data_IF_045843420398
#
_entry.id   IF_045843420398
#
_cell.length_a   1.000
_cell.length_b   1.000
_cell.length_c   1.000
_cell.angle_alpha   90.00
_cell.angle_beta   90.00
_cell.angle_gamma   90.00
#
_symmetry.space_group_name_H-M   'P 1'
#
loop_
_entity.id
_entity.type
_entity.pdbx_description
1 polymer ?
#
# COMPACT_ATOMS: atom_id res chain seq x y z
N UNK A 1 17.19 -1.98 39.13
CA UNK A 1 18.41 -1.58 38.26
C UNK A 1 18.80 -2.67 37.23
N UNK A 2 19.11 -2.75 36.01
CA UNK A 2 19.73 -3.91 35.19
C UNK A 2 18.04 -4.19 34.10
N UNK A 3 18.25 -3.03 33.00
CA UNK A 3 18.06 -4.10 31.86
C UNK A 3 18.68 -4.59 31.31
N UNK A 4 18.04 -5.45 30.14
CA UNK A 4 19.09 -6.31 28.95
C UNK A 4 18.61 -7.12 28.32
N UNK A 5 18.50 -7.58 26.85
CA UNK A 5 18.20 -7.17 25.86
C UNK A 5 17.58 -8.08 24.93
N UNK A 6 16.92 -7.66 24.02
CA UNK A 6 16.48 -8.94 22.80
C UNK A 6 16.24 -7.76 21.37
N UNK A 7 17.22 -6.81 21.12
CA UNK A 7 17.80 -6.56 19.72
C UNK A 7 17.78 -7.28 18.90
N UNK A 8 17.03 -8.48 18.48
CA UNK A 8 17.49 -8.77 17.33
C UNK A 8 17.04 -7.93 15.89
N UNK A 9 17.37 -7.86 14.70
CA UNK A 9 16.99 -6.74 14.20
C UNK A 9 15.60 -7.91 13.21
N UNK A 10 14.58 -7.43 13.17
CA UNK A 10 13.44 -8.09 12.64
C UNK A 10 14.06 -8.68 10.81
N UNK A 11 14.24 -10.09 10.77
CA UNK A 11 14.55 -10.73 9.79
C UNK A 11 13.96 -10.40 9.09
N UNK A 12 14.24 -9.16 7.84
CA UNK A 12 13.45 -8.55 7.10
C UNK A 12 13.67 -9.91 5.92
N UNK A 13 12.30 -9.98 6.15
CA UNK A 13 11.99 -10.98 4.63
C UNK A 13 11.73 -10.26 3.31
N UNK A 14 12.57 -10.14 2.43
CA UNK A 14 12.42 -9.73 1.80
C UNK A 14 11.38 -10.82 0.43
N UNK A 15 10.00 -10.12 0.83
CA UNK A 15 9.38 -10.75 -0.26
C UNK A 15 8.64 -9.82 -1.59
N UNK A 16 9.82 -10.97 -2.64
CA UNK A 16 9.59 -10.05 -4.26
C UNK A 16 7.79 -10.93 -4.64
N UNK A 17 7.41 -9.86 -5.46
CA UNK A 17 6.26 -9.77 -5.80
C UNK A 17 5.65 -9.79 -7.78
N UNK A 18 5.08 -10.05 -8.08
CA UNK A 18 4.73 -9.79 -9.44
C UNK A 18 4.11 -8.35 -9.37
N UNK A 19 4.87 -7.26 -10.24
CA UNK A 19 4.09 -5.58 -9.68
C UNK A 19 2.51 -5.97 -10.69
N UNK A 20 2.85 -6.33 -11.75
CA UNK A 20 1.23 -6.91 -12.36
C UNK A 20 0.16 -7.30 -11.58
N UNK A 21 0.35 -7.79 -10.61
CA UNK A 21 -0.90 -8.18 -9.56
C UNK A 21 -0.95 -7.08 -8.73
N UNK A 22 -0.40 -5.75 -8.62
CA UNK A 22 -0.39 -4.90 -8.08
C UNK A 22 -1.27 -3.33 -8.31
N UNK A 23 -2.58 -3.34 -7.97
CA UNK A 23 -3.32 -2.76 -9.31
C UNK A 23 -4.75 -3.09 -9.00
N UNK A 24 -6.02 -1.98 -8.78
CA UNK A 24 -7.21 -2.04 -8.97
C UNK A 24 -7.62 -2.39 -10.69
N UNK A 25 -8.59 -3.14 -10.74
CA UNK A 25 -9.26 -3.21 -11.82
C UNK A 25 -10.00 -1.81 -12.44
N UNK A 26 -9.43 -0.60 -12.93
CA UNK A 26 -10.20 0.79 -13.45
C UNK A 26 -11.32 0.96 -13.37
N UNK A 27 -11.79 -0.57 -14.24
CA UNK A 27 -13.30 -0.87 -14.47
C UNK A 27 -14.33 -0.68 -13.56
N UNK A 28 -14.17 -1.13 -12.37
CA UNK A 28 -14.59 -1.09 -10.70
C UNK A 28 -13.75 -0.14 -10.04
N UNK A 29 -12.60 0.91 -10.49
CA UNK A 29 -12.33 1.43 -8.99
C UNK A 29 -13.53 2.11 -8.17
N UNK A 30 -14.87 2.31 -8.50
CA UNK A 30 -15.04 3.07 -7.69
C UNK A 30 -15.53 2.06 -6.30
N UNK A 31 -15.21 0.82 -6.33
CA UNK A 31 -15.79 -0.23 -5.60
C UNK A 31 -14.10 -0.19 -4.71
N UNK A 32 -14.14 -0.41 -3.21
CA UNK A 32 -12.69 -0.18 -2.99
C UNK A 32 -12.76 -1.59 -2.52
N UNK A 33 -11.73 -2.07 -2.56
CA UNK A 33 -10.80 -3.87 -1.93
C UNK A 33 -11.37 -3.40 -0.65
N UNK A 34 -12.05 -4.41 -0.16
CA UNK A 34 -12.46 -4.71 0.91
C UNK A 34 -11.14 -5.62 2.06
N UNK A 35 -10.54 -5.81 1.48
CA UNK A 35 -9.37 -6.37 1.99
C UNK A 35 -8.02 -5.08 2.19
N UNK A 36 -8.80 -3.90 2.29
CA UNK A 36 -7.72 -2.51 2.29
C UNK A 36 -8.57 -1.90 3.29
N UNK A 37 -9.76 -1.90 3.68
CA UNK A 37 -10.65 -1.50 5.06
C UNK A 37 -10.63 -1.93 5.92
N UNK A 38 -10.73 -1.33 6.84
CA UNK A 38 -10.83 -1.85 8.15
C UNK A 38 -12.21 -0.86 8.88
N UNK A 39 -13.27 -1.27 9.75
CA UNK A 39 -14.18 -0.85 9.93
C UNK A 39 -14.14 -0.42 11.47
N UNK A 40 -13.90 1.18 11.27
CA UNK A 40 -13.98 2.24 12.99
C UNK A 40 -14.94 2.65 13.08
N UNK A 41 -14.97 3.43 14.20
CA UNK A 41 -16.27 4.19 15.05
C UNK A 41 -16.29 5.49 14.05
N UNK A 42 -15.02 5.95 13.63
CA UNK A 42 -15.02 7.10 12.54
C UNK A 42 -15.30 6.62 11.25
N UNK A 43 -15.73 5.68 11.04
CA UNK A 43 -15.68 5.10 9.12
C UNK A 43 -14.43 4.13 8.66
N UNK A 44 -14.49 4.10 7.44
CA UNK A 44 -13.59 3.01 7.14
C UNK A 44 -12.22 3.66 7.03
N UNK A 45 -11.13 2.47 7.49
CA UNK A 45 -10.02 3.18 7.67
C UNK A 45 -9.01 2.76 6.54
N UNK A 46 -7.93 3.16 5.97
CA UNK A 46 -6.92 2.15 5.11
C UNK A 46 -6.10 1.38 6.05
N UNK A 47 -6.38 0.32 6.02
CA UNK A 47 -5.45 -1.18 6.23
C UNK A 47 -4.55 -1.68 5.46
N UNK A 48 -3.12 -2.73 5.23
CA UNK A 48 -2.54 -3.03 4.77
C UNK A 48 -3.54 -4.60 4.76
N UNK A 49 -3.60 -5.21 3.57
CA UNK A 49 -3.74 -5.99 3.30
C UNK A 49 -3.21 -7.63 4.41
N UNK A 50 -4.20 -8.64 4.59
CA UNK A 50 -2.77 -10.08 5.42
C UNK A 50 -1.93 -10.56 4.34
N UNK A 51 -2.07 -10.29 2.86
CA UNK A 51 -0.88 -10.57 1.71
C UNK A 51 0.00 -9.42 2.14
N UNK A 52 -0.30 -8.03 2.31
CA UNK A 52 0.80 -7.19 2.69
C UNK A 52 0.93 -6.18 1.70
N UNK A 53 -0.44 -6.02 0.84
CA UNK A 53 -0.34 -5.18 -0.22
C UNK A 53 -1.04 -3.82 0.55
N UNK A 54 -0.51 -2.48 -0.31
CA UNK A 54 -1.07 -1.33 1.13
C UNK A 54 -1.67 -0.40 -0.36
N UNK A 55 -2.86 -0.30 0.47
CA UNK A 55 -3.68 1.24 -0.22
C UNK A 55 -2.99 1.64 -1.74
N UNK A 56 -1.86 2.05 -1.00
CA UNK A 56 -0.98 3.66 -1.38
C UNK A 56 -0.47 2.44 -3.17
N UNK A 57 -0.24 1.49 -3.01
CA UNK A 57 0.26 0.83 -4.31
C UNK A 57 -1.02 0.15 -5.42
N UNK A 58 -1.96 -0.17 -4.71
CA UNK A 58 -2.82 -1.19 -5.43
C UNK A 58 -3.81 -0.03 -5.83
N UNK A 59 -4.04 1.12 -5.50
CA UNK A 59 -5.03 2.56 -5.90
C UNK A 59 -3.97 3.63 -6.75
N UNK A 60 -3.00 2.89 -6.91
CA UNK A 60 -1.96 3.67 -7.77
C UNK A 60 -2.46 3.57 -9.39
N UNK A 61 -2.81 4.87 -9.83
CA UNK A 61 -2.85 4.98 -11.16
C UNK A 61 -1.39 4.21 -11.96
N UNK A 62 -1.21 3.51 -12.52
CA UNK A 62 -0.58 2.97 -13.85
C UNK A 62 0.13 4.03 -14.38
N UNK A 63 1.77 3.77 -14.67
CA UNK A 63 2.43 4.63 -15.38
C UNK A 63 3.48 4.27 -16.63
N UNK A 64 3.80 5.05 -17.54
CA UNK A 64 5.14 4.40 -18.67
C UNK A 64 6.25 3.58 -18.29
N UNK A 65 6.39 4.25 -16.80
CA UNK A 65 8.08 3.74 -16.39
C UNK A 65 9.02 4.14 -16.97
N UNK A 66 9.08 4.94 -18.22
CA UNK A 66 10.08 5.63 -18.94
C UNK A 66 10.94 6.51 -18.11
N UNK A 67 11.90 6.65 -18.72
CA UNK A 67 12.89 7.75 -18.43
C UNK A 67 12.43 9.30 -18.97
N UNK A 68 12.69 10.16 -17.92
CA UNK A 68 12.74 11.49 -18.37
C UNK A 68 12.08 12.05 -17.08
N UNK A 69 12.18 13.62 -17.28
CA UNK A 69 11.83 14.40 -16.49
C UNK A 69 9.57 13.74 -15.68
N UNK A 70 9.53 13.97 -14.72
CA UNK A 70 8.08 13.71 -14.22
C UNK A 70 7.59 14.73 -12.77
N UNK A 71 6.24 14.61 -12.95
CA UNK A 71 5.42 15.73 -12.87
C UNK A 71 4.62 14.88 -12.34
N UNK A 72 4.24 15.52 -10.51
CA UNK A 72 2.60 14.59 -10.05
C UNK A 72 2.01 16.22 -9.81
N UNK A 73 0.79 16.31 -10.51
CA UNK A 73 -0.11 17.41 -9.62
C UNK A 73 -1.30 17.02 -8.95
N UNK A 74 -1.05 17.86 -7.79
CA UNK A 74 -2.44 17.60 -6.28
C UNK A 74 -3.23 19.24 -6.50
N UNK A 75 -4.80 18.85 -6.90
CA UNK A 75 -5.28 19.66 -6.72
C UNK A 75 -6.29 19.59 -5.08
N UNK A 76 -6.16 20.33 -4.39
CA UNK A 76 -7.12 20.12 -3.50
C UNK A 76 -7.63 21.31 -2.57
N UNK A 77 -8.79 21.15 -1.76
CA UNK A 77 -9.48 22.34 -1.35
C UNK A 77 -10.29 22.09 -0.08
#
# INVERSE_FOLDING_TARGET
VQTEEGDGPPEAAIVIRDPSTIGQNLKIAHIPDKALIETSETGPLPVRATDGRRPFDVYARPWSGGRGARVAIVIGG
#
